data_IF_809969541247
#
_entry.id   IF_809969541247
#
_cell.length_a   1.000
_cell.length_b   1.000
_cell.length_c   1.000
_cell.angle_alpha   90.00
_cell.angle_beta   90.00
_cell.angle_gamma   90.00
#
_symmetry.space_group_name_H-M   'P 1'
#
loop_
_entity.id
_entity.type
_entity.pdbx_description
1 polymer ?
#
# COMPACT_ATOMS: atom_id res chain seq x y z
N UNK A 1 13.76 -24.85 8.50
CA UNK A 1 13.01 -24.04 7.86
C UNK A 1 12.23 -23.29 9.27
N UNK A 2 11.98 -22.14 9.05
CA UNK A 2 11.36 -21.34 9.56
C UNK A 2 9.39 -21.66 9.28
N UNK A 3 8.60 -21.79 10.65
CA UNK A 3 7.56 -21.70 10.62
C UNK A 3 6.44 -20.87 10.01
N UNK A 4 5.38 -20.87 8.93
CA UNK A 4 4.99 -20.53 8.43
C UNK A 4 4.04 -19.09 9.26
N UNK A 5 4.26 -18.06 8.44
CA UNK A 5 3.88 -17.26 9.10
C UNK A 5 2.21 -17.32 9.34
N UNK A 6 1.87 -17.10 10.95
CA UNK A 6 0.92 -16.95 11.30
C UNK A 6 0.26 -15.40 12.02
N UNK A 7 -0.67 -14.89 11.11
CA UNK A 7 -1.45 -13.56 11.61
C UNK A 7 -1.45 -13.97 12.96
N UNK A 8 -1.15 -13.15 14.30
CA UNK A 8 -1.42 -13.24 15.52
C UNK A 8 -2.84 -13.17 15.80
N UNK A 9 -3.35 -14.01 16.87
CA UNK A 9 -5.43 -13.60 17.20
C UNK A 9 -5.57 -12.59 17.47
N UNK A 10 -4.85 -11.79 18.13
CA UNK A 10 -5.27 -10.50 18.61
C UNK A 10 -5.56 -9.64 17.61
N UNK A 11 -4.61 -9.88 16.73
CA UNK A 11 -4.79 -8.70 15.33
C UNK A 11 -5.69 -9.38 14.13
N UNK A 12 -5.95 -10.64 14.29
CA UNK A 12 -7.59 -11.22 13.38
C UNK A 12 -8.38 -10.54 14.24
N UNK A 13 -8.51 -10.88 15.81
CA UNK A 13 -10.36 -10.06 16.37
C UNK A 13 -9.99 -8.67 16.49
N UNK A 14 -9.00 -7.71 16.41
CA UNK A 14 -9.10 -6.10 16.44
C UNK A 14 -9.79 -5.64 15.00
N UNK A 15 -8.79 -6.34 14.05
CA UNK A 15 -9.31 -6.06 12.60
C UNK A 15 -10.31 -6.07 12.14
N UNK A 16 -11.05 -7.56 13.36
CA UNK A 16 -12.50 -7.77 12.67
C UNK A 16 -13.31 -6.89 13.49
N UNK A 17 -13.06 -6.41 14.73
CA UNK A 17 -13.83 -5.48 15.26
C UNK A 17 -13.83 -3.89 14.49
N UNK A 18 -12.64 -3.63 14.45
CA UNK A 18 -12.35 -2.26 13.96
C UNK A 18 -12.84 -1.58 12.41
N UNK A 19 -12.68 -3.11 11.07
CA UNK A 19 -12.85 -2.34 10.16
C UNK A 19 -14.31 -2.23 10.20
N UNK A 20 -15.75 -2.92 10.62
CA UNK A 20 -17.12 -2.12 10.65
C UNK A 20 -17.18 -0.58 11.47
N UNK A 21 -16.18 -0.83 12.49
CA UNK A 21 -16.16 1.24 13.11
C UNK A 21 -15.76 1.90 12.31
N UNK A 22 -14.36 1.37 11.44
CA UNK A 22 -13.85 2.47 10.60
C UNK A 22 -14.56 2.47 9.17
N UNK A 23 -14.80 1.48 8.89
CA UNK A 23 -16.17 1.70 7.53
C UNK A 23 -17.25 2.45 7.58
N UNK A 24 -17.84 1.93 9.20
CA UNK A 24 -19.00 3.82 9.41
C UNK A 24 -18.21 5.04 9.79
N UNK A 25 -17.09 5.16 10.32
CA UNK A 25 -16.65 6.09 10.44
C UNK A 25 -16.38 6.86 9.19
N UNK A 26 -15.61 6.26 8.16
CA UNK A 26 -15.10 7.10 6.63
C UNK A 26 -16.68 7.39 5.91
N UNK A 27 -17.52 6.53 6.08
CA UNK A 27 -19.06 6.81 5.32
C UNK A 27 -19.98 7.75 5.95
N UNK A 28 -19.27 8.24 7.27
CA UNK A 28 -20.12 9.40 8.05
C UNK A 28 -19.37 10.44 7.50
N UNK A 29 -18.09 10.29 7.40
CA UNK A 29 -16.73 11.68 7.27
C UNK A 29 -16.70 12.20 5.71
N UNK A 30 -16.76 10.95 4.99
CA UNK A 30 -16.60 11.13 3.30
C UNK A 30 -17.60 10.63 2.73
N UNK A 31 -17.50 10.39 1.05
CA UNK A 31 -18.05 10.11 0.13
C UNK A 31 -16.76 8.94 -0.59
N UNK A 32 -17.53 7.66 0.09
CA UNK A 32 -16.38 6.58 -0.36
C UNK A 32 -16.56 6.04 -1.39
N UNK A 33 -15.70 6.05 -2.48
CA UNK A 33 -16.23 5.10 -3.63
C UNK A 33 -15.10 3.86 -3.99
N UNK A 34 -15.48 2.79 -3.99
CA UNK A 34 -14.48 1.84 -4.17
C UNK A 34 -14.42 1.16 -5.42
N UNK A 35 -13.54 0.77 -5.91
CA UNK A 35 -13.77 0.29 -8.06
C UNK A 35 -12.84 -0.87 -7.93
N UNK A 36 -13.37 -2.36 -8.90
CA UNK A 36 -11.99 -2.75 -9.35
C UNK A 36 -11.92 -3.84 -8.22
N UNK A 37 -12.98 -3.76 -7.23
CA UNK A 37 -12.82 -5.07 -6.18
C UNK A 37 -12.82 -6.24 -7.06
N UNK A 38 -13.18 -6.79 -7.95
CA UNK A 38 -13.12 -7.84 -8.84
C UNK A 38 -11.74 -8.22 -9.60
N UNK A 39 -10.88 -7.74 -9.36
CA UNK A 39 -9.31 -7.28 -9.51
C UNK A 39 -8.62 -8.02 -8.44
N UNK A 40 -9.07 -8.38 -7.16
CA UNK A 40 -8.90 -8.88 -6.29
C UNK A 40 -8.04 -10.28 -6.56
N UNK A 41 -7.11 -10.87 -6.54
CA UNK A 41 -6.92 -12.14 -6.18
C UNK A 41 -7.18 -13.18 -5.08
N UNK A 42 -8.00 -13.09 -4.58
CA UNK A 42 -8.14 -13.64 -3.27
C UNK A 42 -7.80 -14.85 -3.19
N UNK A 43 -7.55 -15.53 -1.52
CA UNK A 43 -6.59 -16.64 -1.33
C UNK A 43 -5.75 -16.87 -2.18
N UNK A 44 -5.09 -15.76 -2.25
CA UNK A 44 -2.99 -16.33 -3.03
C UNK A 44 -3.05 -14.87 -2.22
N UNK A 45 -1.22 -15.15 -2.34
CA UNK A 45 -0.78 -14.10 -1.96
C UNK A 45 -0.48 -13.14 -3.28
N UNK A 46 0.03 -12.14 -2.56
CA UNK A 46 -0.57 -10.53 -4.26
C UNK A 46 0.41 -9.55 -3.18
N UNK A 47 0.41 -8.28 -3.65
CA UNK A 47 0.80 -7.18 -3.25
C UNK A 47 0.11 -6.07 -3.97
N UNK A 48 -0.44 -5.58 -3.14
CA UNK A 48 -0.96 -4.83 -3.17
C UNK A 48 -0.30 -3.07 -3.25
N UNK A 49 -0.29 -2.69 -4.30
CA UNK A 49 0.79 -1.13 -4.37
C UNK A 49 -0.38 0.13 -4.38
N UNK A 50 -0.11 0.86 -3.65
CA UNK A 50 -0.64 2.08 -3.32
C UNK A 50 0.18 3.36 -3.56
N UNK A 51 -0.59 4.42 -4.28
CA UNK A 51 0.13 5.61 -3.95
C UNK A 51 -0.06 6.30 -2.33
N UNK A 52 1.22 7.29 -2.04
CA UNK A 52 1.23 7.44 -0.58
C UNK A 52 1.08 9.12 -0.33
N UNK A 53 0.08 9.91 -0.24
CA UNK A 53 -0.25 11.33 -0.06
C UNK A 53 -0.22 11.76 1.09
N UNK A 54 -0.65 10.72 2.33
CA UNK A 54 -1.33 11.21 3.73
C UNK A 54 -1.19 9.90 4.75
N UNK A 55 -1.47 10.26 6.12
CA UNK A 55 -1.48 9.25 6.92
C UNK A 55 -2.66 8.58 7.08
N UNK A 56 -3.86 9.29 6.05
CA UNK A 56 -5.43 8.22 5.88
C UNK A 56 -5.23 7.47 4.79
N UNK A 57 -4.01 7.42 3.86
CA UNK A 57 -4.34 6.03 2.80
C UNK A 57 -4.31 4.65 3.58
N UNK A 58 -3.41 4.06 4.51
CA UNK A 58 -2.95 3.11 5.17
C UNK A 58 -4.34 2.42 5.63
N UNK A 59 -5.01 3.78 6.81
CA UNK A 59 -5.86 3.05 7.36
C UNK A 59 -7.55 3.10 6.66
N UNK A 60 -7.44 3.76 5.11
CA UNK A 60 -8.47 3.80 4.28
C UNK A 60 -8.36 2.09 3.63
N UNK A 61 -6.62 2.17 3.44
CA UNK A 61 -6.77 1.32 2.07
C UNK A 61 -7.30 -0.12 2.72
N UNK A 62 -6.31 -0.73 4.27
CA UNK A 62 -6.97 -1.52 5.04
C UNK A 62 -8.23 -1.57 5.81
N UNK A 63 -8.86 -0.52 5.68
CA UNK A 63 -10.91 -0.50 6.21
C UNK A 63 -11.44 -1.39 5.00
N UNK A 64 -11.24 -0.87 3.68
CA UNK A 64 -12.12 -0.74 2.83
C UNK A 64 -11.69 -2.40 1.56
N UNK A 65 -10.15 -2.74 1.98
CA UNK A 65 -9.69 -3.90 1.46
C UNK A 65 -10.41 -5.17 1.51
N UNK A 66 -10.64 -5.33 0.40
CA UNK A 66 -12.30 -7.04 0.72
C UNK A 66 -11.49 -8.13 1.31
N UNK A 67 -10.10 -8.10 1.90
CA UNK A 67 -10.35 -9.29 2.85
C UNK A 67 -9.47 -9.20 3.98
N UNK A 68 -8.71 -9.64 4.30
CA UNK A 68 -7.22 -9.92 5.97
C UNK A 68 -5.91 -9.41 4.70
N UNK A 69 -5.48 -8.26 4.57
CA UNK A 69 -4.47 -8.41 4.43
C UNK A 69 -2.87 -7.57 4.80
N UNK A 70 -1.86 -7.90 5.19
CA UNK A 70 -0.82 -7.53 5.98
C UNK A 70 -0.11 -6.02 5.22
N UNK A 71 0.51 -5.38 6.38
CA UNK A 71 0.77 -3.87 6.14
C UNK A 71 2.06 -3.89 6.12
N UNK A 72 3.15 -2.94 5.69
CA UNK A 72 4.16 -2.33 5.61
C UNK A 72 3.90 -0.98 6.45
N UNK A 73 4.61 -1.12 8.05
CA UNK A 73 4.59 0.58 8.03
C UNK A 73 5.79 0.62 8.58
N UNK A 74 6.01 2.16 8.40
CA UNK A 74 7.54 2.48 8.69
C UNK A 74 8.12 2.41 10.33
N UNK A 75 8.83 1.97 10.84
CA UNK A 75 9.47 2.04 12.26
C UNK A 75 9.47 3.06 12.78
N UNK A 76 9.76 4.35 12.49
CA UNK A 76 9.54 5.55 12.74
C UNK A 76 8.19 6.38 13.74
N UNK A 77 6.95 5.63 13.08
CA UNK A 77 5.82 5.52 13.34
C UNK A 77 5.41 5.33 14.67
N UNK A 78 6.08 4.03 15.19
CA UNK A 78 6.60 3.80 16.60
C UNK A 78 7.03 4.60 17.68
N UNK A 79 7.89 5.65 16.91
CA UNK A 79 8.97 6.53 17.71
C UNK A 79 8.73 7.58 17.85
N UNK A 80 7.82 8.11 16.86
CA UNK A 80 7.50 9.48 16.22
C UNK A 80 5.61 9.91 16.63
N UNK A 81 4.81 9.15 16.96
CA UNK A 81 4.07 9.50 16.65
C UNK A 81 3.30 9.34 17.93
N UNK A 82 1.97 10.29 18.35
CA UNK A 82 1.44 10.19 19.54
C UNK A 82 0.43 9.09 19.95
N UNK A 83 0.66 8.27 21.33
CA UNK A 83 -0.14 7.45 21.46
C UNK A 83 -1.59 6.79 20.45
N UNK A 84 -2.17 7.87 20.17
CA UNK A 84 -3.59 7.32 18.77
C UNK A 84 -2.77 6.11 18.11
N UNK A 85 -1.84 7.08 16.88
CA UNK A 85 -1.10 6.33 15.50
C UNK A 85 -1.14 5.25 16.08
N UNK A 86 -0.10 4.91 17.27
CA UNK A 86 0.62 3.88 17.60
C UNK A 86 -0.13 2.73 17.84
N UNK A 87 -1.72 3.22 18.33
CA UNK A 87 -2.29 2.20 18.87
C UNK A 87 -2.90 1.68 17.64
N UNK A 88 -3.00 2.34 17.05
CA UNK A 88 -4.06 2.12 15.44
C UNK A 88 -2.89 1.27 14.55
N UNK A 89 -1.39 1.62 14.20
CA UNK A 89 -0.58 0.76 13.53
C UNK A 89 -0.42 -0.60 14.62
N UNK A 90 -0.57 -0.40 15.90
CA UNK A 90 -0.34 -1.95 16.21
C UNK A 90 -1.59 -2.92 16.67
N UNK A 91 -3.02 -2.33 16.19
CA UNK A 91 -4.42 -3.05 16.04
C UNK A 91 -4.39 -3.43 15.03
N UNK A 92 -3.90 -3.02 13.70
CA UNK A 92 -3.73 -3.33 12.60
C UNK A 92 -2.45 -4.22 12.08
N UNK A 93 -1.75 -4.37 13.12
CA UNK A 93 -0.40 -5.38 12.96
C UNK A 93 0.65 -5.22 11.73
N UNK A 94 0.41 -3.57 11.68
CA UNK A 94 1.56 -3.57 10.09
C UNK A 94 3.13 -4.03 10.78
N UNK A 95 3.81 -4.71 9.65
CA UNK A 95 5.14 -4.82 9.75
C UNK A 95 6.00 -3.82 10.07
N UNK A 96 7.11 -3.65 10.82
CA UNK A 96 7.57 -2.36 11.10
C UNK A 96 8.68 -2.41 9.98
N UNK A 97 9.35 -1.29 9.24
CA UNK A 97 10.54 -1.37 7.96
C UNK A 97 10.90 0.26 8.59
N UNK A 98 12.24 0.16 8.74
CA UNK A 98 13.29 1.26 8.61
C UNK A 98 13.43 2.44 7.27
N UNK A 99 12.59 3.77 7.45
CA UNK A 99 12.56 4.21 6.57
C UNK A 99 14.14 4.80 6.09
N UNK A 100 14.25 4.82 5.06
CA UNK A 100 15.78 5.37 3.71
C UNK A 100 16.59 4.67 4.33
N UNK A 101 16.30 2.90 4.73
CA UNK A 101 17.92 2.06 4.96
C UNK A 101 17.12 0.69 3.99
N UNK A 102 18.22 0.30 3.64
CA UNK A 102 17.95 -1.08 2.77
C UNK A 102 17.64 -2.26 4.09
N UNK A 103 16.90 -2.14 4.38
CA UNK A 103 16.64 -2.83 5.23
C UNK A 103 16.07 -4.73 4.72
N UNK A 104 16.88 -5.36 4.52
CA UNK A 104 17.03 -6.50 4.05
C UNK A 104 16.79 -7.60 4.95
N UNK A 105 16.45 -7.29 6.56
CA UNK A 105 15.50 -8.20 7.00
C UNK A 105 14.38 -7.79 7.47
N UNK A 106 13.97 -6.56 7.33
CA UNK A 106 13.05 -6.59 7.27
C UNK A 106 11.98 -6.85 5.90
N UNK A 107 12.83 -6.81 4.88
CA UNK A 107 12.23 -7.55 3.47
C UNK A 107 12.09 -9.16 3.24
N UNK A 108 12.77 -9.84 3.74
CA UNK A 108 13.10 -10.73 4.21
C UNK A 108 12.08 -11.18 4.89
N UNK A 109 11.81 -10.79 5.74
CA UNK A 109 10.65 -10.85 7.03
C UNK A 109 9.13 -10.76 6.12
N UNK A 110 8.54 -9.86 5.18
CA UNK A 110 7.73 -9.88 4.14
C UNK A 110 7.90 -10.79 3.21
N UNK A 111 8.77 -10.95 2.60
CA UNK A 111 8.60 -11.91 1.59
C UNK A 111 8.34 -13.63 2.61
N UNK A 112 8.50 -13.63 3.62
CA UNK A 112 8.24 -14.78 4.49
C UNK A 112 6.38 -14.60 5.00
N UNK A 113 6.01 -13.56 4.87
CA UNK A 113 4.66 -13.47 5.02
C UNK A 113 4.00 -13.93 3.48
N UNK A 114 4.38 -13.03 2.63
CA UNK A 114 3.87 -13.53 1.63
C UNK A 114 4.01 -15.21 0.92
N UNK A 115 4.98 -15.39 1.00
CA UNK A 115 5.54 -17.18 1.18
C UNK A 115 4.81 -17.58 2.08
N UNK A 116 3.98 -17.78 3.29
CA UNK A 116 3.31 -18.10 3.81
C UNK A 116 1.52 -17.93 3.44
N UNK A 117 1.32 -17.19 2.31
CA UNK A 117 0.47 -17.21 1.77
C UNK A 117 -0.71 -15.73 1.83
N UNK A 118 -0.36 -15.30 2.44
CA UNK A 118 -0.62 -13.80 2.88
C UNK A 118 -0.35 -12.75 1.88
N UNK A 119 -1.61 -11.93 1.35
CA UNK A 119 -0.88 -10.59 0.61
C UNK A 119 -0.38 -9.81 1.47
N UNK A 120 -0.04 -8.61 0.78
CA UNK A 120 0.60 -7.71 1.45
C UNK A 120 0.13 -5.98 0.92
N UNK A 121 0.18 -5.18 1.55
CA UNK A 121 -0.66 -3.98 1.46
C UNK A 121 1.27 -2.77 1.26
N UNK A 122 1.94 -2.14 0.89
CA UNK A 122 2.60 -1.31 0.54
C UNK A 122 2.96 -0.11 -0.48
N UNK A 123 3.45 1.11 0.06
CA UNK A 123 3.54 2.26 -1.06
C UNK A 123 5.48 1.99 -1.30
N UNK A 124 5.89 2.04 -2.32
CA UNK A 124 7.49 1.76 -2.78
C UNK A 124 7.75 3.77 -2.62
N UNK A 125 6.90 4.19 -3.10
CA UNK A 125 7.37 5.44 -2.61
C UNK A 125 7.99 6.15 -1.48
N UNK A 126 7.90 5.12 -0.61
CA UNK A 126 8.77 4.90 0.85
C UNK A 126 8.42 5.99 1.97
N UNK A 127 7.47 6.83 1.69
CA UNK A 127 7.08 7.84 2.92
C UNK A 127 5.88 8.84 2.20
N UNK A 128 5.05 9.55 3.23
CA UNK A 128 3.86 10.53 2.23
C UNK A 128 4.56 11.17 1.58
N UNK A 129 4.30 12.13 0.55
CA UNK A 129 4.32 13.29 -0.26
C UNK A 129 3.04 14.08 0.44
N UNK A 130 4.33 15.54 0.43
CA UNK A 130 3.26 16.51 1.05
C UNK A 130 2.34 17.35 0.22
N UNK A 131 2.54 16.83 -1.25
CA UNK A 131 1.46 17.21 -2.34
C UNK A 131 0.58 15.86 -2.71
N UNK A 132 -0.25 16.29 -3.47
CA UNK A 132 -1.13 15.21 -4.05
C UNK A 132 -0.36 13.96 -5.07
N UNK A 133 0.67 14.85 -5.64
CA UNK A 133 1.40 14.07 -6.45
C UNK A 133 2.20 12.98 -6.42
N UNK A 134 2.36 11.70 -7.06
CA UNK A 134 3.07 11.11 -6.98
C UNK A 134 4.91 11.11 -7.11
N UNK A 135 5.62 10.43 -6.06
CA UNK A 135 7.03 10.70 -6.01
C UNK A 135 7.72 9.52 -6.73
N UNK A 136 8.85 9.67 -7.73
CA UNK A 136 9.84 8.28 -8.23
C UNK A 136 9.55 7.68 -6.71
N UNK A 137 9.57 6.02 -7.04
CA UNK A 137 9.56 4.90 -6.61
C UNK A 137 10.81 4.20 -5.86
N UNK A 138 11.34 3.38 -4.78
CA UNK A 138 12.02 3.23 -4.42
C UNK A 138 12.02 1.17 -5.18
N UNK A 139 13.27 0.75 -5.25
CA UNK A 139 13.33 -0.93 -6.20
C UNK A 139 12.50 -1.34 -5.32
N UNK A 140 12.28 -1.63 -4.40
CA UNK A 140 11.95 -2.48 -3.14
C UNK A 140 11.21 -3.86 -3.23
N UNK A 141 9.89 -2.24 -4.22
CA UNK A 141 8.70 -3.54 -4.65
C UNK A 141 9.52 -5.13 -5.52
N UNK A 142 10.41 -4.25 -6.56
CA UNK A 142 10.81 -5.39 -7.45
C UNK A 142 11.39 -6.02 -6.80
N UNK A 143 12.07 -6.31 -5.78
CA UNK A 143 13.11 -6.98 -4.74
C UNK A 143 12.16 -7.82 -4.42
N UNK A 144 11.25 -8.09 -3.72
CA UNK A 144 10.28 -8.92 -3.08
C UNK A 144 9.43 -9.40 -4.16
N UNK A 145 9.10 -8.90 -5.45
CA UNK A 145 8.61 -9.47 -6.59
C UNK A 145 9.40 -11.19 -6.71
N UNK A 146 10.65 -10.42 -7.34
CA UNK A 146 11.75 -11.23 -7.23
C UNK A 146 12.31 -12.14 -5.94
N UNK A 147 11.81 -12.47 -5.06
CA UNK A 147 12.13 -13.46 -4.04
C UNK A 147 11.09 -14.45 -4.01
N UNK A 148 9.70 -13.86 -3.99
CA UNK A 148 8.50 -14.47 -3.79
C UNK A 148 7.42 -14.93 -4.85
N UNK A 149 8.00 -14.32 -6.38
CA UNK A 149 7.17 -14.26 -7.77
C UNK A 149 6.00 -14.51 -7.37
N UNK A 150 5.43 -13.18 -6.65
CA UNK A 150 3.84 -12.76 -6.78
C UNK A 150 3.77 -12.27 -7.35
N UNK A 151 2.51 -11.88 -7.88
CA UNK A 151 1.73 -11.07 -8.50
C UNK A 151 1.45 -10.06 -7.68
N UNK A 152 1.84 -8.73 -8.43
CA UNK A 152 1.38 -6.87 -8.17
C UNK A 152 -0.25 -6.70 -8.40
N UNK A 153 -0.68 -6.25 -7.48
CA UNK A 153 -2.02 -5.17 -7.72
C UNK A 153 -1.56 -3.56 -7.86
N UNK A 154 -1.85 -2.89 -8.78
CA UNK A 154 -2.01 -1.26 -8.68
C UNK A 154 -3.27 -1.10 -7.98
N UNK A 155 -3.24 -0.12 -7.04
CA UNK A 155 -4.35 0.57 -6.39
C UNK A 155 -3.89 2.11 -6.37
N UNK A 156 -4.83 2.62 -6.76
CA UNK A 156 -5.04 4.41 -7.14
C UNK A 156 -5.97 4.50 -5.67
N UNK A 157 -5.28 5.73 -5.16
CA UNK A 157 -5.87 6.26 -3.96
C UNK A 157 -6.37 7.73 -4.28
N UNK A 158 -7.37 8.56 -3.58
CA UNK A 158 -7.35 10.23 -4.18
C UNK A 158 -8.09 10.19 -2.82
N UNK A 159 -8.10 11.38 -2.20
CA UNK A 159 -9.21 12.88 -1.21
C UNK A 159 -8.47 12.27 -0.41
N UNK A 160 -7.83 11.50 -0.12
CA UNK A 160 -7.02 11.18 1.83
C UNK A 160 -5.88 12.26 2.09
N UNK A 161 -6.26 13.93 1.49
CA UNK A 161 -5.64 14.95 1.27
C UNK A 161 -4.94 15.49 2.57
N UNK A 162 -3.70 16.06 3.28
CA UNK A 162 -4.08 16.55 4.69
C UNK A 162 -5.00 17.34 5.26
N UNK A 163 -6.06 18.04 4.16
CA UNK A 163 -7.13 18.86 4.47
C UNK A 163 -8.26 17.88 4.60
N UNK A 164 -8.29 16.84 4.47
CA UNK A 164 -9.12 15.59 4.54
C UNK A 164 -9.75 15.66 6.23
N UNK A 165 -9.24 15.56 7.21
CA UNK A 165 -9.83 15.40 8.16
C UNK A 165 -10.58 17.16 8.48
N UNK A 166 -10.11 17.78 8.16
CA UNK A 166 -10.53 19.18 8.34
C UNK A 166 -11.61 19.63 7.71
N UNK A 167 -11.70 19.09 7.00
CA UNK A 167 -13.06 18.87 5.39
C UNK A 167 -14.28 18.10 6.33
N UNK A 168 -13.61 17.32 6.53
CA UNK A 168 -14.85 16.18 7.04
C UNK A 168 -15.17 16.14 8.29
N UNK A 169 -14.47 17.44 9.41
CA UNK A 169 -15.32 17.53 10.30
C UNK A 169 -16.12 18.97 10.41
N UNK A 170 -16.40 19.42 9.31
CA UNK A 170 -17.14 20.22 9.05
C UNK A 170 -18.45 19.94 8.33
N UNK A 171 -18.51 18.26 8.26
CA UNK A 171 -19.29 18.42 7.73
C UNK A 171 -19.79 17.57 6.22
N UNK A 172 -18.31 18.39 5.71
CA UNK A 172 -18.49 18.70 3.93
C UNK A 172 -18.13 17.29 3.33
N UNK A 173 -17.96 16.40 3.96
CA UNK A 173 -17.75 14.84 3.29
C UNK A 173 -17.21 14.54 1.91
N UNK A 174 -15.84 15.34 2.09
CA UNK A 174 -14.98 14.99 0.59
C UNK A 174 -15.06 13.52 0.09
N UNK A 175 -15.14 13.77 -1.12
CA UNK A 175 -14.80 12.50 -1.16
C UNK A 175 -13.52 11.67 -1.55
N UNK A 176 -13.75 10.43 -1.35
CA UNK A 176 -12.39 9.32 -1.03
C UNK A 176 -12.74 8.32 -1.98
N UNK A 177 -12.02 7.76 -3.03
CA UNK A 177 -11.48 6.77 -4.33
C UNK A 177 -10.72 6.03 -3.77
N UNK A 178 -10.88 4.51 -4.19
CA UNK A 178 -9.51 3.98 -3.97
C UNK A 178 -10.19 2.50 -5.53
N UNK A 179 -9.37 3.36 -6.83
CA UNK A 179 -9.59 2.47 -7.63
C UNK A 179 -8.66 1.49 -7.39
N UNK A 180 -9.31 -0.33 -7.75
CA UNK A 180 -8.18 -1.73 -7.79
C UNK A 180 -7.82 -1.76 -9.39
N UNK A 181 -6.61 -1.55 -9.57
CA UNK A 181 -5.96 -2.38 -11.10
C UNK A 181 -6.41 -3.64 -11.36
N UNK A 182 -5.92 -4.21 -12.40
CA UNK A 182 -5.83 -5.72 -12.98
C UNK A 182 -4.58 -6.04 -12.38
N UNK A 183 -4.59 -7.28 -11.86
CA UNK A 183 -3.45 -7.60 -10.84
C UNK A 183 -1.90 -8.06 -12.67
N UNK A 184 -0.87 -7.53 -12.08
CA UNK A 184 -0.15 -7.56 -13.40
C UNK A 184 1.64 -8.93 -12.78
N UNK A 185 2.29 -9.31 -13.75
CA UNK A 185 3.55 -9.88 -13.34
C UNK A 185 4.96 -9.28 -13.81
N UNK A 186 5.19 -9.28 -12.93
CA UNK A 186 6.65 -8.28 -13.34
C UNK A 186 8.30 -9.32 -14.18
N UNK A 187 8.50 -8.86 -15.52
CA UNK A 187 9.75 -9.44 -15.53
C UNK A 187 10.74 -9.68 -14.82
N UNK A 188 11.34 -10.86 -15.09
CA UNK A 188 12.31 -11.34 -14.49
C UNK A 188 13.85 -10.11 -14.39
N UNK A 189 14.17 -10.23 -12.79
CA UNK A 189 15.29 -8.91 -12.66
C UNK A 189 16.54 -9.64 -13.32
N UNK A 190 16.86 -9.18 -14.37
CA UNK A 190 18.18 -9.81 -15.17
C UNK A 190 19.54 -8.45 -14.83
N UNK A 191 20.61 -9.35 -15.30
CA UNK A 191 22.06 -8.94 -15.08
C UNK A 191 22.53 -8.82 -13.25
N UNK A 192 23.84 -7.98 -13.09
CA UNK A 192 24.54 -8.34 -11.92
C UNK A 192 24.68 -6.88 -11.34
N UNK A 193 24.75 -6.28 -9.60
CA UNK A 193 25.48 -5.02 -10.07
C UNK A 193 24.75 -4.19 -10.04
N UNK A 194 24.78 -2.87 -11.00
CA UNK A 194 23.99 -1.67 -11.61
C UNK A 194 22.79 -2.22 -12.55
N UNK A 195 23.25 -3.17 -13.46
CA UNK A 195 22.14 -3.76 -14.20
C UNK A 195 21.09 -3.66 -14.09
N UNK A 196 21.37 -4.87 -12.66
CA UNK A 196 20.36 -5.18 -11.92
C UNK A 196 19.70 -4.13 -11.06
N UNK A 197 20.61 -3.49 -10.29
CA UNK A 197 19.13 -2.18 -9.93
C UNK A 197 18.59 -1.49 -10.64
N UNK A 198 19.20 -1.34 -12.13
CA UNK A 198 18.43 -0.39 -13.22
C UNK A 198 17.04 -1.14 -13.65
N UNK A 199 17.40 -2.45 -13.68
CA UNK A 199 16.36 -3.38 -13.96
C UNK A 199 14.98 -3.23 -12.42
N UNK A 200 15.48 -3.88 -11.08
CA UNK A 200 14.67 -3.54 -10.59
C UNK A 200 13.73 -1.97 -10.55
N UNK A 201 14.41 -0.91 -10.74
CA UNK A 201 13.84 0.31 -10.64
C UNK A 201 12.85 0.39 -12.25
N UNK A 202 12.91 0.09 -13.24
CA UNK A 202 12.15 -0.50 -14.45
C UNK A 202 11.02 -1.14 -13.77
N UNK A 203 11.54 -2.29 -13.46
CA UNK A 203 10.11 -2.57 -12.92
C UNK A 203 9.25 -2.30 -12.20
N UNK A 204 9.83 -1.61 -10.58
CA UNK A 204 9.04 -0.70 -10.08
C UNK A 204 8.34 0.64 -10.54
N UNK A 205 8.71 1.29 -11.49
CA UNK A 205 8.59 2.04 -12.44
C UNK A 205 7.05 2.21 -13.22
N UNK A 206 7.07 0.56 -13.80
CA UNK A 206 6.04 0.11 -14.60
C UNK A 206 4.84 0.20 -13.40
N UNK A 207 4.97 -0.80 -12.23
CA UNK A 207 3.42 -0.47 -11.80
C UNK A 207 3.09 0.53 -11.17
N UNK A 208 4.39 1.50 -11.07
CA UNK A 208 3.55 2.66 -10.39
C UNK A 208 3.13 3.52 -12.12
N UNK A 209 3.67 3.61 -12.72
CA UNK A 209 3.46 4.03 -14.41
C UNK A 209 1.14 3.85 -14.65
N UNK A 210 1.43 1.67 -14.39
CA UNK A 210 -0.37 1.95 -13.94
C UNK A 210 -0.99 2.36 -12.97
N UNK A 211 -0.13 2.34 -11.65
CA UNK A 211 -1.29 3.17 -10.47
C UNK A 211 -1.50 4.77 -10.91
N UNK A 212 -0.38 5.32 -11.73
CA UNK A 212 -0.55 6.80 -12.08
C UNK A 212 -1.93 6.87 -13.65
N UNK A 213 -1.75 5.84 -14.07
CA UNK A 213 -3.12 5.70 -15.07
C UNK A 213 -4.84 5.66 -14.20
N UNK A 214 -4.77 5.10 -13.24
CA UNK A 214 -5.91 4.99 -11.97
C UNK A 214 -5.90 6.13 -11.47
N UNK A 215 -5.33 7.35 -12.00
CA UNK A 215 -5.40 8.80 -10.82
C UNK A 215 -5.79 9.28 -12.01
N UNK A 216 -6.21 10.84 -11.39
CA UNK A 216 -6.48 11.92 -11.76
C UNK A 216 -5.16 12.49 -12.65
N UNK A 217 -4.93 13.35 -13.07
CA UNK A 217 -3.68 14.01 -13.83
C UNK A 217 -2.91 14.77 -12.93
N UNK A 218 -3.62 15.55 -11.86
CA UNK A 218 -2.77 16.18 -10.94
C UNK A 218 -2.47 15.42 -9.26
N UNK A 219 -2.93 13.78 -9.72
CA UNK A 219 -2.01 12.98 -8.73
C UNK A 219 -0.50 12.22 -9.17
N UNK A 220 -0.32 12.14 -10.32
CA UNK A 220 0.17 11.68 -11.07
C UNK A 220 1.77 11.70 -10.77
N UNK A 221 2.06 13.39 -10.96
CA UNK A 221 3.13 13.88 -10.28
C UNK A 221 4.64 13.40 -11.38
N UNK A 222 5.51 12.15 -10.48
CA UNK A 222 6.84 12.02 -11.70
C UNK A 222 5.95 11.05 -12.56
N UNK A 223 4.83 10.47 -12.23
CA UNK A 223 4.62 9.34 -13.51
C UNK A 223 3.81 9.37 -14.31
N UNK A 224 3.12 11.46 -14.30
CA UNK A 224 2.41 11.88 -15.16
C UNK A 224 2.62 11.60 -16.79
N UNK A 225 3.85 11.45 -17.40
CA UNK A 225 4.16 11.14 -19.00
C UNK A 225 3.73 9.22 -19.25
N UNK A 226 4.61 8.74 -18.09
CA UNK A 226 4.31 7.42 -18.48
C UNK A 226 2.79 6.55 -17.89
N UNK A 227 1.94 7.22 -17.63
CA UNK A 227 0.72 6.84 -17.08
C UNK A 227 0.37 6.01 -18.07
N UNK A 228 -0.14 4.43 -17.39
CA UNK A 228 -0.86 3.08 -18.30
C UNK A 228 -2.22 3.22 -17.63
N UNK A 229 -3.18 4.05 -19.06
CA UNK A 229 -4.34 3.69 -18.97
C UNK A 229 -5.16 2.00 -18.67
N UNK A 230 -5.59 2.16 -17.59
CA UNK A 230 -6.41 0.96 -17.27
C UNK A 230 -7.15 0.10 -18.72
N UNK A 231 -6.86 -0.90 -18.69
CA UNK A 231 -7.68 -1.80 -19.77
C UNK A 231 -9.13 -1.69 -19.69
#
# INVERSE_FOLDING_TARGET
MNAPYRVPLCNRMSRAMLRPVFRGLFHLLARVTIRGVENVPYGKPYIAVINHISTFDPPFALTFWPENIEALGASDIWERTGFGQNLLVRLFGATPVRRGEYDRRALERVAHVLKSGYPLLMSPEGGRTHSVAMRQAKPGLAFLVEMTNVPVVPVGITGTTDDFFKKAIRGLRPPLTMTIGQPMTLPSVEGRGEARRECRQRNTDQVMAHIAGLLPEEYRGYYAETAIAPE
#
